data_IF_337230243568
#
_entry.id   IF_337230243568
#
_cell.length_a   1.000
_cell.length_b   1.000
_cell.length_c   1.000
_cell.angle_alpha   90.00
_cell.angle_beta   90.00
_cell.angle_gamma   90.00
#
_symmetry.space_group_name_H-M   'P 1'
#
loop_
_entity.id
_entity.type
_entity.pdbx_description
1 polymer ?
#
# COMPACT_ATOMS: atom_id res chain seq x y z
N UNK A 1 -15.09 20.72 15.35
CA UNK A 1 -13.21 19.92 15.68
C UNK A 1 -12.72 20.80 16.19
N UNK A 2 -11.54 19.55 17.08
CA UNK A 2 -11.48 20.68 18.12
C UNK A 2 -9.78 21.05 18.76
N UNK A 3 -9.63 22.83 18.56
CA UNK A 3 -8.49 23.27 17.95
C UNK A 3 -7.75 22.51 18.44
N UNK A 4 -7.60 22.34 19.61
CA UNK A 4 -6.38 22.09 20.80
C UNK A 4 -5.88 20.72 19.80
N UNK A 5 -6.35 19.96 19.27
CA UNK A 5 -5.89 19.09 19.16
C UNK A 5 -4.57 18.80 17.72
N UNK A 6 -5.19 19.97 16.64
CA UNK A 6 -5.20 20.32 15.95
C UNK A 6 -3.70 21.32 15.97
N UNK A 7 -3.36 22.47 16.56
CA UNK A 7 -2.16 22.70 17.32
C UNK A 7 -1.44 21.84 18.28
N UNK A 8 -1.85 20.69 18.58
CA UNK A 8 -0.73 19.75 19.41
C UNK A 8 -0.16 18.88 18.18
N UNK A 9 -1.03 18.69 17.57
CA UNK A 9 -0.29 17.48 16.20
C UNK A 9 0.43 18.54 15.55
N UNK A 10 0.44 20.03 15.03
CA UNK A 10 1.20 20.90 14.17
C UNK A 10 2.66 20.58 15.01
N UNK A 11 2.69 21.13 16.51
CA UNK A 11 3.64 20.93 17.30
C UNK A 11 4.60 19.72 17.14
N UNK A 12 3.85 19.11 16.89
CA UNK A 12 4.18 17.13 17.31
C UNK A 12 5.27 16.95 15.74
N UNK A 13 4.48 17.37 14.92
CA UNK A 13 5.27 17.62 13.15
C UNK A 13 6.42 18.09 13.26
N UNK A 14 6.85 19.39 14.06
CA UNK A 14 7.61 20.35 13.98
C UNK A 14 9.00 20.03 14.64
N UNK A 15 8.50 19.28 15.60
CA UNK A 15 9.67 19.11 16.57
C UNK A 15 10.87 17.90 16.32
N UNK A 16 10.21 16.97 15.04
CA UNK A 16 10.98 16.04 14.37
C UNK A 16 10.73 15.58 13.10
N UNK A 17 10.94 16.55 12.14
CA UNK A 17 10.18 16.35 10.64
C UNK A 17 11.20 15.54 10.11
N UNK A 18 10.18 14.70 9.40
CA UNK A 18 10.40 13.75 8.61
C UNK A 18 11.04 14.37 7.33
N UNK A 19 12.53 13.94 6.94
CA UNK A 19 12.80 14.66 6.06
C UNK A 19 12.86 13.76 4.99
N UNK A 20 11.88 13.76 4.12
CA UNK A 20 12.30 12.89 2.59
C UNK A 20 13.42 13.10 1.58
N UNK A 21 13.85 12.33 1.33
CA UNK A 21 15.15 11.50 0.55
C UNK A 21 14.88 11.17 -0.84
N UNK A 22 13.61 10.85 -0.79
CA UNK A 22 13.33 10.20 -2.52
C UNK A 22 11.54 10.16 -1.87
N UNK A 23 11.07 10.68 -3.24
CA UNK A 23 9.66 10.58 -3.21
C UNK A 23 9.35 9.79 -4.99
N UNK A 24 7.77 9.08 -4.70
CA UNK A 24 7.57 8.69 -6.41
C UNK A 24 6.11 8.74 -5.86
N UNK A 25 5.49 8.70 -6.97
CA UNK A 25 4.09 8.08 -6.99
C UNK A 25 3.18 6.92 -6.17
N UNK A 26 3.76 5.90 -5.72
CA UNK A 26 4.05 4.61 -4.74
C UNK A 26 5.23 4.46 -3.53
N UNK A 27 5.98 5.54 -3.37
CA UNK A 27 7.01 5.40 -2.53
C UNK A 27 7.21 6.81 -1.92
N UNK A 28 7.43 7.02 -1.12
CA UNK A 28 8.32 7.87 0.19
C UNK A 28 9.12 7.56 0.87
N UNK A 29 10.33 7.92 1.07
CA UNK A 29 11.29 7.14 1.68
C UNK A 29 11.71 8.92 2.77
N UNK A 30 12.32 8.43 3.49
CA UNK A 30 13.52 9.82 4.37
C UNK A 30 13.71 9.53 5.47
N UNK A 31 14.66 10.38 6.34
CA UNK A 31 14.51 10.39 7.74
C UNK A 31 13.68 10.48 9.12
N UNK A 32 13.90 10.41 10.25
CA UNK A 32 13.44 10.71 11.14
C UNK A 32 14.35 10.30 12.35
N UNK A 33 14.69 10.96 13.36
CA UNK A 33 15.50 11.36 14.67
C UNK A 33 14.14 11.14 15.57
N UNK A 34 14.00 10.23 16.27
CA UNK A 34 13.42 9.47 17.54
C UNK A 34 14.33 9.87 19.24
N UNK A 35 13.82 11.48 19.27
CA UNK A 35 14.24 11.46 20.49
C UNK A 35 13.95 10.12 21.77
N UNK A 36 13.18 9.18 21.66
CA UNK A 36 12.61 8.12 22.76
C UNK A 36 12.68 6.85 22.16
N UNK A 37 12.66 6.00 23.63
CA UNK A 37 11.96 4.53 22.93
C UNK A 37 10.69 4.72 22.68
N UNK A 38 9.80 3.92 22.25
CA UNK A 38 8.43 4.11 21.90
C UNK A 38 7.55 5.34 21.07
N UNK A 39 8.59 5.63 20.69
CA UNK A 39 8.22 7.01 20.05
C UNK A 39 7.05 6.67 18.89
N UNK A 40 5.95 7.44 18.33
CA UNK A 40 5.20 7.49 17.76
C UNK A 40 5.59 8.61 16.75
N UNK A 41 5.72 8.38 15.20
CA UNK A 41 5.92 8.86 14.41
C UNK A 41 4.40 9.23 13.76
N UNK A 42 3.65 10.13 13.81
CA UNK A 42 2.61 10.66 12.63
C UNK A 42 2.53 11.40 11.74
N UNK A 43 1.85 10.67 10.49
CA UNK A 43 2.56 11.47 9.01
C UNK A 43 1.43 12.24 8.64
N UNK A 44 0.96 12.99 7.51
CA UNK A 44 -0.09 13.53 6.86
C UNK A 44 -0.49 12.94 6.05
N UNK A 45 -0.31 11.46 6.16
CA UNK A 45 -0.42 10.68 4.66
C UNK A 45 -1.77 10.30 5.50
N UNK A 46 -3.03 10.24 4.57
CA UNK A 46 -4.30 9.42 5.11
C UNK A 46 -3.59 7.95 5.63
N UNK A 47 -4.80 7.09 6.43
CA UNK A 47 -3.95 5.45 6.47
C UNK A 47 -5.22 4.80 5.18
N UNK A 48 -4.60 3.62 5.14
CA UNK A 48 -5.48 2.89 3.97
C UNK A 48 -4.79 1.39 4.16
N UNK A 49 -5.16 0.75 4.05
CA UNK A 49 -4.86 -1.21 3.68
C UNK A 49 -3.73 -1.29 2.59
N UNK A 50 -3.75 -0.87 1.43
CA UNK A 50 -2.81 -0.39 0.74
C UNK A 50 -1.28 0.33 1.25
N UNK A 51 -1.18 0.98 1.93
CA UNK A 51 0.52 1.79 2.84
C UNK A 51 0.73 0.41 3.61
N UNK A 52 2.41 0.41 3.12
CA UNK A 52 2.80 -0.77 3.79
C UNK A 52 4.05 0.40 3.98
N UNK A 53 4.59 -0.26 5.55
CA UNK A 53 5.92 0.93 5.85
C UNK A 53 6.86 -0.04 6.79
N UNK A 54 8.25 0.43 6.20
CA UNK A 54 9.12 0.11 6.97
C UNK A 54 10.47 0.61 7.73
N UNK A 55 10.81 0.41 8.89
CA UNK A 55 12.12 1.15 9.62
C UNK A 55 12.99 0.49 9.52
N UNK A 56 13.97 1.11 8.96
CA UNK A 56 15.69 0.24 8.52
C UNK A 56 15.72 -0.98 7.91
N UNK A 57 14.47 -0.82 6.90
CA UNK A 57 14.58 -2.19 6.01
C UNK A 57 13.56 -2.88 6.72
N UNK A 58 13.14 -2.85 8.11
CA UNK A 58 11.96 -3.95 8.92
C UNK A 58 11.12 -3.52 8.44
N UNK A 59 10.19 -4.19 7.80
CA UNK A 59 8.56 -3.95 7.53
C UNK A 59 8.05 -3.70 9.31
N UNK A 60 7.25 -2.64 9.20
CA UNK A 60 6.02 -2.47 10.25
C UNK A 60 5.08 -2.47 10.07
N UNK A 61 3.82 -2.38 10.73
CA UNK A 61 2.47 -1.93 10.65
C UNK A 61 2.09 -0.47 10.94
N UNK A 62 1.33 0.00 9.87
CA UNK A 62 1.23 1.53 9.78
C UNK A 62 -0.12 1.35 11.08
N UNK A 63 -0.07 2.19 12.17
CA UNK A 63 -1.42 2.30 12.72
C UNK A 63 -2.60 3.38 12.38
N UNK A 64 -3.71 3.87 12.53
CA UNK A 64 -4.35 4.40 12.44
C UNK A 64 -4.21 5.81 13.41
N UNK A 65 -4.21 6.87 13.17
CA UNK A 65 -4.12 7.76 14.11
C UNK A 65 -5.52 8.74 14.15
N UNK A 66 -6.11 9.36 15.17
CA UNK A 66 -7.04 9.82 14.90
C UNK A 66 -8.03 10.15 13.58
N UNK A 67 -8.27 8.81 13.62
CA UNK A 67 -9.69 8.12 12.41
C UNK A 67 -8.74 8.52 10.94
N UNK A 68 -7.80 9.26 10.49
CA UNK A 68 -7.38 9.85 9.84
C UNK A 68 -6.23 9.25 9.04
N UNK A 69 -5.16 9.83 9.97
CA UNK A 69 -3.59 9.40 9.23
C UNK A 69 -2.82 8.32 9.78
N UNK A 70 -1.26 8.03 9.15
CA UNK A 70 -0.64 6.92 9.81
C UNK A 70 -0.01 7.04 10.55
N UNK A 71 0.42 6.29 11.61
CA UNK A 71 1.19 6.08 12.31
C UNK A 71 2.25 5.15 12.41
N UNK A 72 3.34 5.33 12.98
CA UNK A 72 4.81 4.37 12.77
C UNK A 72 4.65 4.35 14.39
N UNK A 73 5.34 3.39 15.04
CA UNK A 73 6.09 2.80 16.13
C UNK A 73 7.83 2.93 15.97
N UNK A 74 8.95 3.93 16.49
CA UNK A 74 9.96 4.23 16.18
C UNK A 74 10.53 3.76 17.73
N UNK A 75 11.54 2.80 17.61
CA UNK A 75 12.56 2.94 18.85
C UNK A 75 13.72 4.55 19.03
N UNK A 76 14.50 4.68 19.99
CA UNK A 76 15.09 5.57 19.98
C UNK A 76 16.13 5.77 18.86
N UNK A 77 16.37 6.75 18.23
CA UNK A 77 17.58 6.81 17.33
C UNK A 77 17.55 7.41 15.98
N UNK A 78 17.77 7.31 15.09
CA UNK A 78 17.83 7.99 13.71
C UNK A 78 17.70 6.94 13.10
N UNK A 79 16.87 7.07 12.09
CA UNK A 79 15.63 5.81 11.30
C UNK A 79 15.49 6.24 9.51
N UNK A 80 15.73 5.05 8.75
CA UNK A 80 15.30 5.43 7.90
C UNK A 80 13.65 5.10 7.59
N UNK A 81 12.82 5.82 7.19
CA UNK A 81 11.53 5.51 7.19
C UNK A 81 11.10 5.17 5.72
N UNK A 82 10.27 4.07 5.06
CA UNK A 82 9.68 3.94 3.90
C UNK A 82 8.42 3.46 3.76
N UNK A 83 8.08 4.58 3.27
CA UNK A 83 6.03 4.15 2.73
C UNK A 83 6.08 3.34 1.10
N UNK A 84 5.55 2.38 0.90
CA UNK A 84 4.78 1.91 -0.14
C UNK A 84 3.65 1.66 -0.14
N UNK A 85 3.14 2.15 -1.73
CA UNK A 85 2.00 1.94 -1.41
C UNK A 85 1.29 1.25 -2.24
N UNK A 86 0.07 0.25 -2.53
CA UNK A 86 0.35 -0.96 -3.58
C UNK A 86 -1.57 -0.93 -3.36
N UNK A 87 -2.42 -0.44 -4.79
CA UNK A 87 -3.69 -0.46 -4.40
C UNK A 87 -4.49 -1.95 -4.48
N UNK A 88 -4.85 -2.37 -3.44
CA UNK A 88 -5.77 -3.13 -3.38
C UNK A 88 -7.00 -3.88 -4.35
N UNK A 89 -7.73 -2.42 -5.37
CA UNK A 89 -8.01 -3.00 -6.53
C UNK A 89 -7.48 -3.35 -7.97
N UNK A 90 -5.85 -3.06 -7.52
CA UNK A 90 -5.16 -3.92 -8.54
C UNK A 90 -4.91 -5.21 -8.56
N UNK A 91 -4.88 -6.21 -7.27
CA UNK A 91 -4.95 -7.67 -7.22
C UNK A 91 -6.46 -7.59 -7.70
N UNK A 92 -7.30 -7.35 -7.10
CA UNK A 92 -8.23 -7.98 -7.68
C UNK A 92 -8.98 -7.81 -8.82
N UNK A 93 -9.02 -6.35 -9.46
CA UNK A 93 -9.00 -6.32 -11.43
C UNK A 93 -7.79 -7.38 -11.87
N UNK A 94 -6.64 -7.63 -11.32
CA UNK A 94 -5.84 -8.69 -11.99
C UNK A 94 -6.89 -10.04 -12.09
N UNK A 95 -7.21 -10.65 -11.17
CA UNK A 95 -7.77 -11.76 -10.44
C UNK A 95 -9.44 -11.77 -11.72
N UNK A 96 -10.06 -11.06 -11.62
CA UNK A 96 -11.05 -10.80 -12.54
C UNK A 96 -10.34 -10.78 -14.32
N UNK A 97 -9.19 -10.09 -14.60
CA UNK A 97 -9.04 -9.86 -15.68
C UNK A 97 -8.65 -11.89 -16.33
N UNK A 98 -7.85 -12.10 -15.84
CA UNK A 98 -7.03 -13.76 -15.53
C UNK A 98 -8.23 -14.87 -15.89
N UNK A 99 -9.44 -14.96 -14.71
CA UNK A 99 -10.57 -15.40 -14.89
C UNK A 99 -11.44 -15.30 -16.09
N UNK A 100 -11.34 -14.32 -16.51
CA UNK A 100 -11.90 -13.77 -17.81
C UNK A 100 -11.46 -14.32 -18.97
N UNK A 101 -10.35 -13.65 -19.00
CA UNK A 101 -9.04 -14.39 -19.91
C UNK A 101 -9.14 -15.82 -19.99
N UNK A 102 -9.01 -16.30 -18.89
CA UNK A 102 -9.64 -18.14 -18.90
C UNK A 102 -10.21 -18.78 -19.30
N UNK A 103 -11.57 -18.28 -19.38
CA UNK A 103 -13.13 -18.57 -19.83
C UNK A 103 -13.03 -18.54 -21.43
N UNK A 104 -12.56 -17.37 -21.86
CA UNK A 104 -12.62 -16.60 -23.29
C UNK A 104 -11.92 -17.69 -23.97
N UNK A 105 -10.43 -18.54 -23.69
CA UNK A 105 -9.59 -19.07 -24.10
C UNK A 105 -10.79 -20.85 -24.09
N UNK A 106 -10.87 -21.33 -22.95
CA UNK A 106 -11.77 -22.68 -22.83
C UNK A 106 -13.17 -22.43 -23.37
N UNK A 107 -13.43 -21.29 -24.06
CA UNK A 107 -14.81 -20.92 -24.91
C UNK A 107 -14.26 -21.20 -26.10
N UNK A 108 -13.64 -20.49 -26.64
CA UNK A 108 -13.27 -20.80 -27.78
C UNK A 108 -12.40 -21.89 -28.30
N UNK A 109 -11.40 -22.92 -27.05
CA UNK A 109 -11.13 -24.25 -27.38
C UNK A 109 -11.94 -25.49 -27.62
N UNK A 110 -13.21 -25.00 -27.01
CA UNK A 110 -14.47 -25.53 -27.19
C UNK A 110 -15.52 -25.50 -28.74
N UNK A 111 -15.30 -24.59 -29.14
CA UNK A 111 -15.77 -23.70 -30.24
C UNK A 111 -15.02 -25.07 -30.84
N UNK A 112 -13.88 -24.39 -31.45
CA UNK A 112 -12.88 -25.30 -32.15
C UNK A 112 -12.73 -26.76 -32.15
N UNK A 113 -13.10 -27.56 -30.68
CA UNK A 113 -12.84 -28.95 -31.23
C UNK A 113 -14.18 -29.45 -31.45
N UNK A 114 -15.33 -28.85 -30.98
CA UNK A 114 -16.95 -29.06 -31.50
C UNK A 114 -16.87 -28.86 -32.88
N UNK A 115 -15.94 -28.07 -33.88
CA UNK A 115 -16.33 -27.73 -35.23
C UNK A 115 -15.22 -28.83 -35.56
N UNK A 116 -14.27 -28.86 -34.95
CA UNK A 116 -13.24 -30.34 -35.71
C UNK A 116 -14.09 -31.60 -35.91
N UNK A 117 -15.41 -31.79 -34.82
CA UNK A 117 -16.15 -32.99 -34.30
C UNK A 117 -17.01 -33.11 -36.18
N UNK A 118 -17.40 -32.42 -36.06
CA UNK A 118 -18.76 -31.93 -37.05
C UNK A 118 -18.25 -32.46 -38.74
N UNK A 119 -17.33 -32.39 -38.94
CA UNK A 119 -16.83 -32.73 -40.21
C UNK A 119 -16.20 -34.35 -40.85
N UNK A 120 -16.39 -35.06 -39.68
CA UNK A 120 -15.71 -36.46 -39.69
C UNK A 120 -17.06 -37.51 -40.17
N UNK A 121 -18.11 -36.88 -40.38
CA UNK A 121 -19.48 -37.88 -40.22
C UNK A 121 -20.09 -37.94 -42.13
N UNK A 122 -19.22 -37.07 -42.59
CA UNK A 122 -20.02 -37.17 -43.84
C UNK A 122 -19.04 -38.03 -45.09
N UNK A 123 -18.64 -39.06 -44.92
CA UNK A 123 -18.37 -39.96 -45.76
C UNK A 123 -18.91 -41.17 -45.46
#
# INVERSE_FOLDING_TARGET
MDNTKVATFANHLKQNPYRITKYTNSEITGTIDSPRDNGTMVTTIPYSKGWHASVDGRTVTPKQWAHEFMAINLSKGHHVVKFTYFPLGLSLGLTISLTTLGLIILFLGFQIYKRRRSTTHAE
#
